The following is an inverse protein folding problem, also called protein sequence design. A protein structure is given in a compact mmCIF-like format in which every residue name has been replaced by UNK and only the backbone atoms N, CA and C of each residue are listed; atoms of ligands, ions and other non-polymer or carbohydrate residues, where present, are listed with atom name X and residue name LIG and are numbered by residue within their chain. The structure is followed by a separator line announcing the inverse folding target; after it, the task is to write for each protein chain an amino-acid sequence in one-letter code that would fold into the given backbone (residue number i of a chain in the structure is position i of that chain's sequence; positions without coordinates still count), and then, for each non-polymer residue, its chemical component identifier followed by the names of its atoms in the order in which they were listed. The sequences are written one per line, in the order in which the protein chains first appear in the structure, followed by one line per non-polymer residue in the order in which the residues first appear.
data_IF_048856127135
#
_entry.id   IF_048856127135
#
_cell.length_a   1.000
_cell.length_b   1.000
_cell.length_c   1.000
_cell.angle_alpha   90.00
_cell.angle_beta   90.00
_cell.angle_gamma   90.00
#
_symmetry.space_group_name_H-M   'P 1'
#
loop_
_entity.id
_entity.type
_entity.pdbx_description
1 polymer ?
#
# COMPACT_ATOMS: atom_id res chain seq x y z
N UNK A 1 18.82 43.12 -42.35
CA UNK A 1 19.18 43.97 -41.78
C UNK A 1 18.12 44.91 -41.16
N UNK A 2 18.70 44.39 -39.55
CA UNK A 2 18.83 45.56 -38.43
C UNK A 2 18.11 46.48 -38.14
N UNK A 3 17.68 46.27 -36.51
CA UNK A 3 16.87 47.18 -35.79
C UNK A 3 17.15 48.34 -35.67
N UNK A 4 17.00 49.22 -35.17
CA UNK A 4 17.35 50.28 -34.09
C UNK A 4 15.72 50.50 -33.21
N UNK A 5 15.47 50.54 -31.69
CA UNK A 5 16.04 51.38 -31.00
C UNK A 5 16.22 52.57 -30.55
N UNK A 6 15.23 53.39 -29.64
CA UNK A 6 15.36 54.08 -29.32
C UNK A 6 14.92 54.48 -27.72
N UNK A 7 16.34 54.49 -26.74
CA UNK A 7 16.32 54.85 -25.14
C UNK A 7 15.56 56.34 -25.30
N UNK A 8 15.80 57.68 -24.05
CA UNK A 8 16.30 57.13 -22.75
C UNK A 8 15.39 58.08 -21.78
N UNK A 9 15.69 57.38 -20.30
CA UNK A 9 16.55 58.29 -19.27
C UNK A 9 16.40 57.42 -17.59
N UNK A 10 17.43 57.76 -17.17
CA UNK A 10 17.98 57.65 -16.02
C UNK A 10 17.24 58.72 -15.20
N UNK A 11 16.68 58.58 -13.91
CA UNK A 11 17.25 59.44 -12.85
C UNK A 11 17.29 58.17 -11.60
N UNK A 12 18.43 58.23 -11.03
CA UNK A 12 18.76 57.37 -9.75
C UNK A 12 19.60 58.26 -8.48
N UNK A 13 19.60 58.23 -7.67
CA UNK A 13 20.47 57.57 -6.63
C UNK A 13 20.30 56.57 -5.83
N UNK A 14 21.31 55.22 -6.05
CA UNK A 14 21.49 54.46 -4.75
C UNK A 14 21.71 54.70 -3.35
N UNK A 15 21.53 53.60 -2.31
CA UNK A 15 22.42 53.32 -1.85
C UNK A 15 21.39 52.72 -0.15
N UNK A 16 21.14 51.61 -0.44
CA UNK A 16 21.90 50.51 1.39
C UNK A 16 21.44 49.21 1.17
N UNK A 17 22.31 48.72 1.14
CA UNK A 17 22.22 46.94 1.85
C UNK A 17 21.09 46.77 3.00
N UNK A 18 19.89 45.84 2.96
CA UNK A 18 19.70 45.36 4.19
C UNK A 18 19.55 43.32 3.32
N UNK A 19 20.25 42.68 3.91
CA UNK A 19 19.90 41.56 3.69
C UNK A 19 18.72 40.93 4.67
N UNK A 20 17.12 40.51 3.81
CA UNK A 20 16.49 40.20 4.99
C UNK A 20 16.02 38.53 4.58
N UNK A 21 16.44 37.87 5.59
CA UNK A 21 16.65 36.40 6.09
C UNK A 21 14.96 36.22 5.57
N UNK A 22 14.66 35.38 4.66
CA UNK A 22 14.06 34.63 4.24
C UNK A 22 13.71 33.35 5.51
N UNK A 23 12.93 33.27 6.90
CA UNK A 23 12.24 32.38 7.14
C UNK A 23 11.33 32.00 6.81
N UNK A 24 11.58 30.72 6.45
CA UNK A 24 10.31 29.60 5.72
C UNK A 24 9.84 29.80 7.35
N UNK A 25 8.17 30.21 7.78
CA UNK A 25 7.40 29.96 8.52
C UNK A 25 7.08 28.41 8.05
N UNK A 26 6.99 27.26 8.80
CA UNK A 26 6.17 26.60 8.74
C UNK A 26 4.90 26.74 9.58
N UNK A 27 4.27 27.20 8.45
CA UNK A 27 2.61 26.72 9.04
C UNK A 27 2.01 25.80 9.50
N UNK A 28 1.53 25.75 10.80
CA UNK A 28 0.98 25.06 11.92
C UNK A 28 -0.09 24.33 11.05
N UNK A 29 -0.51 23.34 10.44
CA UNK A 29 -1.62 22.71 9.71
C UNK A 29 -1.99 22.54 10.78
N UNK A 30 -3.77 23.07 11.15
CA UNK A 30 -4.91 23.17 11.82
C UNK A 30 -5.58 21.47 11.09
N UNK A 31 -5.57 21.15 11.73
CA UNK A 31 -5.82 19.41 11.46
C UNK A 31 -7.06 19.32 12.26
N UNK A 32 -8.22 19.27 10.97
CA UNK A 32 -9.62 19.40 11.16
C UNK A 32 -9.82 18.23 11.74
N UNK A 33 -10.65 18.34 13.07
CA UNK A 33 -11.05 17.54 14.58
C UNK A 33 -11.85 16.62 14.47
N UNK A 34 -12.10 15.94 15.06
CA UNK A 34 -13.09 14.93 15.16
C UNK A 34 -14.55 15.83 15.13
N UNK A 35 -15.61 15.49 14.15
CA UNK A 35 -16.77 16.92 14.58
C UNK A 35 -17.93 15.32 13.97
N UNK A 36 -18.44 15.41 15.36
CA UNK A 36 -19.94 14.38 15.45
C UNK A 36 -21.39 15.46 14.43
N UNK A 37 -21.80 14.42 14.05
CA UNK A 37 -23.08 14.96 13.18
C UNK A 37 -24.23 14.36 14.13
N UNK A 38 -25.35 15.39 14.79
CA UNK A 38 -26.21 14.63 15.58
C UNK A 38 -27.55 14.01 14.84
N UNK A 39 -27.88 12.69 15.23
CA UNK A 39 -29.41 11.91 14.93
C UNK A 39 -29.07 11.18 15.80
N UNK A 40 -30.13 11.25 17.15
CA UNK A 40 -29.85 10.16 18.10
C UNK A 40 -31.36 8.82 17.86
N UNK A 41 -30.85 8.34 18.05
CA UNK A 41 -31.45 6.80 18.88
C UNK A 41 -30.59 5.91 19.61
N UNK A 42 -31.65 6.31 21.50
CA UNK A 42 -30.66 5.25 22.15
C UNK A 42 -30.95 3.57 21.76
N UNK A 43 -30.31 2.84 22.21
CA UNK A 43 -30.49 1.47 22.36
C UNK A 43 -29.53 0.99 23.99
N UNK A 44 -30.14 0.81 24.70
CA UNK A 44 -29.58 -0.41 26.11
C UNK A 44 -29.51 -1.39 25.37
N UNK A 45 -27.98 -2.23 25.63
CA UNK A 45 -28.16 -3.44 26.32
C UNK A 45 -26.66 -4.17 26.82
N UNK A 46 -26.94 -4.70 27.67
CA UNK A 46 -26.03 -5.34 28.66
C UNK A 46 -25.37 -6.40 28.39
N UNK A 47 -24.14 -6.83 27.88
CA UNK A 47 -23.75 -8.32 27.63
C UNK A 47 -22.21 -8.57 27.71
N UNK A 48 -21.92 -9.08 28.96
CA UNK A 48 -20.62 -10.26 29.06
C UNK A 48 -19.29 -10.06 28.05
N UNK A 49 -17.98 -10.30 28.92
CA UNK A 49 -16.76 -10.39 28.19
C UNK A 49 -16.57 -11.86 28.13
N UNK A 50 -15.98 -11.89 26.73
CA UNK A 50 -15.29 -13.07 26.67
C UNK A 50 -13.16 -12.77 26.99
N UNK A 51 -12.79 -13.91 27.84
CA UNK A 51 -11.57 -13.71 28.03
C UNK A 51 -10.53 -13.93 27.24
N UNK A 52 -9.78 -12.50 26.34
CA UNK A 52 -8.07 -13.11 25.37
C UNK A 52 -7.22 -13.08 26.68
N UNK A 53 -6.29 -14.67 25.82
CA UNK A 53 -5.24 -14.95 26.42
C UNK A 53 -4.22 -14.22 25.50
N UNK A 54 -3.28 -12.93 25.82
CA UNK A 54 -2.40 -11.87 25.00
C UNK A 54 -0.93 -13.22 24.80
N UNK A 55 -0.61 -12.84 23.59
CA UNK A 55 0.80 -13.43 23.52
C UNK A 55 1.46 -11.98 22.64
N UNK A 56 2.64 -11.43 23.28
CA UNK A 56 3.21 -9.98 23.12
C UNK A 56 4.24 -10.31 21.67
N UNK A 57 3.74 -11.00 20.86
CA UNK A 57 4.57 -11.05 19.68
C UNK A 57 4.13 -10.77 18.33
N UNK A 58 3.21 -9.89 18.17
CA UNK A 58 2.62 -9.37 16.85
C UNK A 58 2.62 -7.75 16.37
N UNK A 59 3.58 -7.62 15.24
CA UNK A 59 4.04 -6.52 14.48
C UNK A 59 2.17 -6.34 14.18
N UNK A 60 1.84 -5.10 14.72
CA UNK A 60 0.55 -4.60 14.05
C UNK A 60 -0.58 -4.94 15.04
N UNK A 61 -0.57 -5.74 16.56
CA UNK A 61 -1.19 -5.65 17.04
C UNK A 61 -1.45 -4.04 17.85
N UNK A 62 -2.76 -3.81 17.96
CA UNK A 62 -2.86 -2.31 18.26
C UNK A 62 -3.49 -2.78 19.60
N UNK A 63 -3.68 -2.93 20.58
CA UNK A 63 -4.32 -3.56 22.10
C UNK A 63 -5.36 -2.53 22.33
N UNK A 64 -6.50 -3.47 22.26
CA UNK A 64 -7.71 -2.92 22.76
C UNK A 64 -7.58 -3.19 23.95
N UNK A 65 -7.36 -1.97 24.79
CA UNK A 65 -7.89 -1.75 25.98
C UNK A 65 -9.16 -0.94 25.70
N UNK A 66 -10.10 -2.04 25.88
CA UNK A 66 -11.78 -1.74 26.24
C UNK A 66 -11.68 -0.53 27.42
N UNK A 67 -11.28 0.57 27.27
CA UNK A 67 -11.20 1.69 28.80
C UNK A 67 -13.38 1.82 28.38
N UNK A 68 -13.97 2.44 29.50
CA UNK A 68 -15.14 2.34 29.93
C UNK A 68 -16.18 3.54 28.43
N UNK A 69 -16.87 3.66 28.49
CA UNK A 69 -17.76 4.25 27.56
C UNK A 69 -17.66 5.56 28.51
N UNK A 70 -16.79 6.42 28.18
CA UNK A 70 -17.03 7.93 28.97
C UNK A 70 -18.29 8.45 27.46
N UNK A 71 -19.22 8.65 28.31
CA UNK A 71 -20.16 9.99 27.36
C UNK A 71 -19.87 11.09 26.85
N UNK A 72 -18.95 10.60 25.29
CA UNK A 72 -18.46 11.95 24.67
C UNK A 72 -18.89 13.15 24.53
N UNK A 73 -19.29 14.32 25.04
CA UNK A 73 -18.92 15.43 24.88
C UNK A 73 -18.90 16.46 23.91
N UNK A 74 -19.79 16.65 23.07
CA UNK A 74 -19.79 17.34 21.72
C UNK A 74 -18.67 18.44 21.41
N UNK A 75 -18.05 19.14 22.34
CA UNK A 75 -17.27 20.06 22.58
C UNK A 75 -15.71 19.89 22.46
N UNK A 76 -15.20 17.89 22.62
CA UNK A 76 -14.10 17.61 23.51
C UNK A 76 -13.31 17.26 21.63
N UNK A 77 -12.26 17.87 21.42
CA UNK A 77 -11.21 17.56 20.69
C UNK A 77 -10.53 16.45 21.18
N UNK A 78 -10.83 15.12 20.19
CA UNK A 78 -10.55 13.93 19.99
C UNK A 78 -8.41 14.08 20.08
N UNK A 79 -7.97 14.29 21.56
CA UNK A 79 -6.67 13.92 22.00
C UNK A 79 -6.22 12.63 21.10
N UNK A 80 -5.29 12.91 20.03
CA UNK A 80 -4.43 11.89 19.72
C UNK A 80 -3.51 10.98 20.68
N UNK A 81 -3.90 9.84 20.76
CA UNK A 81 -3.78 8.66 21.85
C UNK A 81 -2.57 8.06 20.83
N UNK A 82 -1.01 8.57 21.27
CA UNK A 82 -0.06 7.81 20.39
C UNK A 82 -0.05 6.57 20.73
N UNK A 83 0.14 5.30 19.82
CA UNK A 83 0.71 3.76 19.78
C UNK A 83 2.47 4.13 19.99
N UNK A 84 3.29 4.00 20.91
CA UNK A 84 4.87 4.08 20.84
C UNK A 84 4.77 3.08 20.52
N UNK A 85 4.48 1.84 20.95
CA UNK A 85 5.26 0.07 20.28
C UNK A 85 5.03 0.08 18.32
N UNK A 86 3.64 0.71 18.22
CA UNK A 86 3.96 1.04 16.66
C UNK A 86 4.70 1.82 15.91
N UNK A 87 4.71 3.00 16.69
CA UNK A 87 5.55 4.23 16.58
C UNK A 87 7.16 3.69 15.81
N UNK A 88 7.75 2.65 17.29
CA UNK A 88 9.31 1.96 17.49
C UNK A 88 9.09 1.03 15.96
N UNK A 89 8.10 0.29 16.01
CA UNK A 89 7.56 -1.09 15.02
C UNK A 89 8.01 -0.44 13.59
N UNK A 90 7.09 0.39 13.50
CA UNK A 90 7.45 1.55 11.84
C UNK A 90 8.42 2.02 11.82
N UNK A 91 9.23 2.52 12.99
CA UNK A 91 10.39 3.11 12.56
C UNK A 91 11.40 2.27 12.17
N UNK A 92 11.79 1.40 12.96
CA UNK A 92 12.18 0.25 12.81
C UNK A 92 12.65 -0.67 11.51
N UNK A 93 10.99 -1.16 11.06
CA UNK A 93 10.65 -1.58 9.55
C UNK A 93 11.28 -0.37 8.45
N UNK A 94 11.13 0.76 8.85
CA UNK A 94 11.51 1.67 8.08
C UNK A 94 12.98 1.66 8.05
N UNK A 95 13.58 1.97 8.62
CA UNK A 95 15.33 2.19 9.18
C UNK A 95 16.32 0.69 8.77
N UNK A 96 15.44 -0.48 8.58
CA UNK A 96 15.54 -1.83 8.60
C UNK A 96 15.68 -1.94 6.71
N UNK A 97 14.47 -1.49 6.42
CA UNK A 97 14.03 -1.70 5.06
C UNK A 97 15.34 -0.63 4.02
N UNK A 98 15.09 0.91 4.61
CA UNK A 98 16.55 1.75 3.84
C UNK A 98 17.71 1.40 4.33
N UNK A 99 17.73 1.35 4.99
CA UNK A 99 19.41 0.70 5.18
C UNK A 99 19.77 -0.58 4.48
N UNK A 100 18.68 -1.44 4.61
CA UNK A 100 19.14 -2.69 3.61
C UNK A 100 19.22 -2.62 2.06
N UNK A 101 18.98 -1.48 1.45
CA UNK A 101 19.59 -0.70 -0.06
C UNK A 101 21.40 -1.31 0.10
N UNK A 102 21.76 -1.05 1.42
CA UNK A 102 23.07 -1.36 1.69
C UNK A 102 23.66 -2.62 1.00
N UNK A 103 22.56 -3.84 1.51
CA UNK A 103 23.31 -5.10 1.16
C UNK A 103 22.70 -5.60 0.20
N UNK A 104 22.05 -5.08 -0.48
CA UNK A 104 21.70 -4.78 -2.36
C UNK A 104 22.67 -5.63 -3.00
N UNK A 105 23.83 -4.59 -3.38
CA UNK A 105 25.08 -5.32 -3.64
C UNK A 105 25.23 -6.36 -3.63
N UNK A 106 25.59 -7.02 -1.96
CA UNK A 106 25.83 -8.40 -1.62
C UNK A 106 24.98 -9.49 -1.97
N UNK A 107 23.55 -9.36 -1.95
CA UNK A 107 22.84 -10.42 -2.24
C UNK A 107 22.83 -10.69 -3.45
N UNK A 108 22.80 -11.98 -3.62
CA UNK A 108 22.31 -12.62 -4.61
C UNK A 108 21.71 -12.98 -5.99
N UNK A 109 21.40 -12.71 -6.99
CA UNK A 109 20.47 -12.33 -8.34
C UNK A 109 19.67 -12.95 -8.47
N UNK A 110 19.30 -14.29 -7.68
CA UNK A 110 17.97 -15.43 -6.93
C UNK A 110 17.45 -14.28 -5.91
N UNK A 111 18.13 -13.66 -4.97
CA UNK A 111 17.52 -13.08 -3.95
C UNK A 111 16.76 -11.78 -4.14
N UNK A 112 17.15 -11.24 -5.38
CA UNK A 112 16.68 -10.20 -5.95
C UNK A 112 15.15 -10.36 -6.39
N UNK A 113 15.02 -11.69 -7.49
CA UNK A 113 14.40 -12.59 -8.05
C UNK A 113 13.15 -12.37 -7.16
N UNK A 114 13.57 -13.40 -6.19
CA UNK A 114 12.68 -13.62 -4.85
C UNK A 114 12.07 -13.11 -4.41
N UNK A 115 12.72 -11.90 -3.79
CA UNK A 115 12.64 -10.57 -3.05
C UNK A 115 11.10 -9.81 -4.07
N UNK A 116 11.14 -9.89 -5.40
CA UNK A 116 10.21 -8.99 -5.95
C UNK A 116 8.91 -10.48 -6.70
N UNK A 117 9.65 -11.85 -6.32
CA UNK A 117 8.62 -12.53 -6.67
C UNK A 117 7.33 -12.31 -5.77
N UNK A 118 7.59 -12.24 -4.31
CA UNK A 118 6.98 -12.05 -2.86
C UNK A 118 6.30 -10.94 -3.16
N UNK A 119 6.98 -9.70 -3.26
CA UNK A 119 6.11 -8.17 -3.72
C UNK A 119 4.53 -8.77 -4.54
N UNK A 120 4.87 -9.69 -5.92
CA UNK A 120 3.75 -10.19 -6.26
C UNK A 120 2.80 -10.98 -5.54
N UNK A 121 3.26 -11.81 -5.05
CA UNK A 121 2.40 -12.82 -4.16
C UNK A 121 1.60 -11.73 -3.22
N UNK A 122 2.07 -11.15 -2.62
CA UNK A 122 1.63 -10.27 -1.35
C UNK A 122 0.56 -9.05 -1.89
N UNK A 123 0.95 -8.59 -3.36
CA UNK A 123 -0.18 -7.61 -4.14
C UNK A 123 -1.46 -8.24 -4.25
N UNK A 124 -1.04 -9.73 -4.82
CA UNK A 124 -2.40 -10.63 -5.15
C UNK A 124 -3.01 -11.30 -4.36
N UNK A 125 -2.54 -11.07 -3.10
CA UNK A 125 -3.13 -11.78 -1.72
C UNK A 125 -3.96 -10.16 -1.42
N UNK A 126 -3.61 -9.62 -1.39
CA UNK A 126 -4.28 -8.38 -0.75
C UNK A 126 -5.32 -7.85 -1.79
N UNK A 127 -5.37 -7.25 -3.29
CA UNK A 127 -5.99 -6.65 -3.60
C UNK A 127 -6.82 -7.83 -4.46
N UNK A 128 -6.42 -8.98 -5.00
CA UNK A 128 -7.37 -9.98 -5.43
C UNK A 128 -8.23 -10.93 -4.33
N UNK A 129 -7.26 -10.82 -3.05
CA UNK A 129 -7.82 -11.58 -2.47
C UNK A 129 -8.72 -10.51 -1.54
N UNK A 130 -8.14 -10.39 -0.44
CA UNK A 130 -8.67 -9.40 0.77
C UNK A 130 -9.79 -7.93 0.69
N UNK A 131 -9.42 -7.37 -0.63
CA UNK A 131 -10.20 -6.14 -0.77
C UNK A 131 -11.41 -6.84 -2.36
N UNK A 132 -10.99 -7.55 -3.28
CA UNK A 132 -12.15 -7.76 -4.22
C UNK A 132 -12.61 -9.11 -3.77
N UNK A 133 -12.34 -10.25 -3.40
CA UNK A 133 -12.99 -11.29 -3.16
C UNK A 133 -13.79 -11.06 -1.64
N UNK A 134 -13.10 -11.02 -0.82
CA UNK A 134 -13.75 -11.09 0.94
C UNK A 134 -14.79 -9.69 0.69
N UNK A 135 -13.88 -8.58 0.84
CA UNK A 135 -14.40 -7.11 1.13
C UNK A 135 -15.84 -7.07 0.15
N UNK A 136 -15.55 -7.22 -1.14
CA UNK A 136 -16.45 -6.30 -2.30
C UNK A 136 -17.44 -7.42 -2.99
N UNK A 137 -17.01 -8.80 -2.57
CA UNK A 137 -17.96 -9.69 -3.01
C UNK A 137 -17.92 -9.99 -4.40
N UNK A 138 -17.08 -9.24 -5.11
CA UNK A 138 -16.80 -8.90 -6.50
C UNK A 138 -17.01 -9.94 -7.90
N UNK A 139 -16.19 -11.06 -6.96
CA UNK A 139 -16.52 -12.71 -8.07
C UNK A 139 -16.96 -13.56 -6.93
N UNK A 140 -16.40 -14.81 -7.48
CA UNK A 140 -16.98 -15.96 -6.45
C UNK A 140 -15.54 -16.53 -6.73
N UNK A 141 -14.98 -17.37 -6.25
CA UNK A 141 -13.71 -18.04 -5.99
C UNK A 141 -14.23 -19.75 -5.00
N UNK A 142 -13.55 -20.83 -6.32
CA UNK A 142 -13.55 -22.19 -5.36
C UNK A 142 -12.98 -22.00 -4.16
N UNK A 143 -12.78 -23.05 -3.16
CA UNK A 143 -11.91 -23.39 -2.11
C UNK A 143 -10.27 -23.38 -2.22
N UNK A 144 -9.84 -23.95 -3.41
CA UNK A 144 -8.49 -23.62 -3.71
C UNK A 144 -7.96 -22.49 -3.87
N UNK A 145 -8.64 -21.63 -4.86
CA UNK A 145 -8.26 -20.26 -4.38
C UNK A 145 -8.47 -19.83 -3.62
N UNK A 146 -9.18 -19.56 -3.22
CA UNK A 146 -9.60 -19.49 -2.13
C UNK A 146 -8.57 -19.56 -0.31
N UNK A 147 -8.41 -20.95 -0.68
CA UNK A 147 -6.96 -21.27 0.15
C UNK A 147 -5.73 -20.23 -0.33
N UNK A 148 -5.49 -20.02 -1.64
CA UNK A 148 -3.88 -19.95 -1.87
C UNK A 148 -4.14 -18.66 -1.60
N UNK A 149 -5.15 -17.33 -2.28
CA UNK A 149 -5.32 -15.88 -1.63
C UNK A 149 -5.44 -15.68 -0.24
N UNK A 150 -5.52 -16.75 0.70
CA UNK A 150 -5.39 -16.55 1.85
C UNK A 150 -3.61 -17.17 2.14
N UNK A 151 -3.09 -17.44 1.67
CA UNK A 151 -1.62 -17.94 1.75
C UNK A 151 -1.05 -16.69 1.70
N UNK A 152 -1.34 -15.92 0.65
CA UNK A 152 -0.62 -15.19 -0.37
C UNK A 152 -0.65 -13.34 0.23
N UNK A 153 -2.17 -13.49 1.36
CA UNK A 153 -2.10 -12.19 2.35
C UNK A 153 -2.10 -12.60 3.33
N UNK A 154 -1.69 -13.75 4.00
CA UNK A 154 -1.03 -14.27 5.04
C UNK A 154 0.41 -13.65 4.78
N UNK A 155 1.21 -14.25 3.65
CA UNK A 155 2.43 -13.50 3.74
C UNK A 155 2.38 -11.96 3.50
N UNK A 156 1.87 -11.01 2.75
CA UNK A 156 1.40 -9.96 3.10
C UNK A 156 1.81 -9.39 4.71
N UNK A 157 1.30 -9.81 5.36
CA UNK A 157 1.63 -9.15 6.77
C UNK A 157 0.77 -8.08 7.38
N UNK A 158 -0.72 -7.88 6.29
CA UNK A 158 -0.81 -7.05 6.86
C UNK A 158 -2.57 -7.16 7.40
N UNK A 159 -2.60 -7.54 8.81
CA UNK A 159 -3.61 -8.42 9.73
C UNK A 159 -3.85 -9.05 8.95
N UNK A 160 -4.80 -9.77 9.95
CA UNK A 160 -5.81 -11.50 9.18
C UNK A 160 -6.59 -10.63 8.42
N UNK A 161 -7.39 -11.07 7.61
CA UNK A 161 -8.61 -10.96 6.47
C UNK A 161 -9.78 -11.02 6.92
N UNK A 162 -10.19 -11.02 8.31
CA UNK A 162 -11.42 -10.97 9.09
C UNK A 162 -11.32 -9.55 9.47
N UNK A 163 -10.22 -8.50 10.14
CA UNK A 163 -9.93 -7.36 10.49
C UNK A 163 -9.66 -6.79 8.95
N UNK A 164 -9.30 -6.98 8.36
CA UNK A 164 -8.80 -6.09 6.42
C UNK A 164 -10.07 -5.99 6.38
N UNK A 165 -11.79 -6.87 6.30
CA UNK A 165 -12.53 -6.42 5.49
C UNK A 165 -13.49 -5.76 6.37
N UNK A 166 -13.22 -5.86 7.77
CA UNK A 166 -13.60 -5.20 8.54
C UNK A 166 -13.85 -3.55 8.70
N UNK A 167 -12.57 -3.13 8.57
CA UNK A 167 -12.24 -1.69 8.28
C UNK A 167 -12.41 -1.08 7.03
N UNK A 168 -11.78 -2.19 5.85
CA UNK A 168 -12.35 -1.79 4.22
C UNK A 168 -14.03 -1.51 3.81
N UNK A 169 -14.52 -2.60 4.84
CA UNK A 169 -16.21 -2.02 5.14
C UNK A 169 -16.40 -0.81 5.26
N UNK A 170 -15.70 -0.35 6.92
CA UNK A 170 -15.92 0.33 7.25
C UNK A 170 -15.70 1.69 6.46
N UNK A 171 -14.34 1.74 5.60
CA UNK A 171 -13.66 2.69 5.18
C UNK A 171 -15.22 3.02 3.81
N UNK A 172 -15.09 1.97 2.98
CA UNK A 172 -16.24 2.76 2.11
C UNK A 172 -17.37 3.17 2.37
N UNK A 173 -17.85 2.78 3.24
CA UNK A 173 -19.28 3.09 4.25
C UNK A 173 -19.36 4.74 4.53
N UNK A 174 -18.14 5.04 5.17
CA UNK A 174 -18.04 6.01 6.24
C UNK A 174 -16.98 6.78 5.69
N UNK A 175 -16.45 6.59 4.60
CA UNK A 175 -15.26 7.71 3.61
C UNK A 175 -15.35 8.84 4.06
N UNK A 176 -13.87 9.45 4.96
CA UNK A 176 -13.90 10.94 4.37
C UNK A 176 -14.47 11.35 5.98
N UNK A 177 -14.67 10.44 7.18
CA UNK A 177 -15.44 10.94 8.17
C UNK A 177 -14.40 10.62 9.37
N UNK A 178 -15.10 10.78 10.61
CA UNK A 178 -14.21 10.53 11.71
C UNK A 178 -14.29 8.69 11.55
N UNK A 179 -15.62 8.28 11.39
CA UNK A 179 -15.50 6.66 11.48
C UNK A 179 -14.51 5.82 10.05
N UNK A 180 -14.01 6.26 9.59
CA UNK A 180 -12.95 5.88 8.26
C UNK A 180 -11.87 5.83 8.99
N UNK A 181 -11.28 4.66 9.28
CA UNK A 181 -9.86 4.34 9.94
C UNK A 181 -8.71 5.02 9.24
N UNK A 182 -9.10 5.79 8.02
CA UNK A 182 -7.54 5.93 7.19
C UNK A 182 -8.02 7.36 7.04
N UNK A 183 -9.10 8.21 7.82
CA UNK A 183 -9.60 9.33 6.83
C UNK A 183 -8.55 10.15 6.42
N UNK A 184 -8.95 10.38 4.99
CA UNK A 184 -7.53 11.39 3.81
C UNK A 184 -7.94 12.46 4.34
N UNK A 185 -9.12 13.34 4.99
CA UNK A 185 -9.17 14.76 5.76
C UNK A 185 -8.48 15.45 6.92
N UNK A 186 -7.75 14.16 7.40
CA UNK A 186 -6.50 14.28 8.51
C UNK A 186 -5.14 14.74 7.92
N UNK A 187 -5.20 14.22 6.16
CA UNK A 187 -3.87 14.87 5.75
C UNK A 187 -3.52 13.43 5.42
N UNK A 188 -2.34 14.03 4.59
CA UNK A 188 -1.12 12.71 3.77
C UNK A 188 -0.74 11.47 4.51
N UNK A 189 0.11 12.33 6.01
CA UNK A 189 0.53 11.40 6.51
C UNK A 189 -0.34 10.65 7.78
N UNK A 190 -1.54 11.14 8.06
CA UNK A 190 -2.58 10.16 8.70
C UNK A 190 -3.15 9.33 8.04
N UNK A 191 -3.46 9.53 6.65
CA UNK A 191 -4.16 8.45 5.79
C UNK A 191 -2.77 7.59 5.19
N UNK A 192 -1.55 8.28 5.40
CA UNK A 192 -1.03 6.60 4.46
C UNK A 192 0.01 5.78 5.75
N UNK A 193 0.39 6.53 6.99
CA UNK A 193 0.60 5.67 7.99
C UNK A 193 0.18 5.91 9.69
N UNK A 194 -0.13 7.66 9.52
CA UNK A 194 -0.10 7.74 11.00
C UNK A 194 -1.50 7.38 11.62
N UNK A 195 -2.17 6.64 10.92
CA UNK A 195 -3.51 6.33 11.85
C UNK A 195 -2.79 4.72 11.77
N UNK A 196 -2.36 4.06 11.71
CA UNK A 196 -1.44 3.19 12.55
C UNK A 196 -0.99 3.39 14.04
N UNK A 197 -0.58 5.19 13.83
CA UNK A 197 0.75 5.38 14.65
C UNK A 197 -0.23 5.47 15.95
N UNK A 198 -1.78 5.52 16.20
CA UNK A 198 -2.54 6.22 16.84
C UNK A 198 -3.65 5.13 17.35
N UNK A 199 -4.48 5.62 18.51
CA UNK A 199 -5.44 4.69 18.89
C UNK A 199 -6.82 5.09 17.76
N UNK A 200 -7.31 4.49 17.40
CA UNK A 200 -8.65 4.88 16.43
C UNK A 200 -10.05 5.41 17.10
N UNK A 201 -10.31 6.19 16.40
CA UNK A 201 -11.36 7.22 16.97
C UNK A 201 -12.42 5.67 17.39
N UNK A 202 -13.37 6.78 18.61
CA UNK A 202 -14.13 5.62 19.41
C UNK A 202 -14.98 5.66 17.92
N UNK A 203 -15.66 6.34 16.99
CA UNK A 203 -16.82 5.98 15.78
C UNK A 203 -16.56 4.89 15.20
N UNK A 204 -15.04 5.01 14.60
CA UNK A 204 -14.11 3.38 13.72
C UNK A 204 -15.06 2.42 14.45
N UNK A 205 -14.98 2.05 15.83
CA UNK A 205 -15.50 0.87 16.52
C UNK A 205 -16.91 1.04 16.74
N UNK A 206 -17.68 2.34 16.66
CA UNK A 206 -18.96 2.32 17.22
C UNK A 206 -19.85 1.59 15.43
N UNK A 207 -19.33 2.88 14.41
CA UNK A 207 -19.71 2.05 13.19
C UNK A 207 -19.00 0.86 12.43
N UNK A 208 -17.62 0.01 13.21
CA UNK A 208 -17.43 -1.22 12.55
C UNK A 208 -18.51 -2.03 13.36
N UNK A 209 -18.96 -1.80 14.42
CA UNK A 209 -20.09 -3.08 14.69
C UNK A 209 -21.09 -3.14 13.82
N UNK A 210 -21.57 -2.15 13.14
CA UNK A 210 -22.63 -2.10 12.22
C UNK A 210 -22.13 -2.80 10.97
N UNK A 211 -21.18 -2.84 10.73
CA UNK A 211 -21.10 -3.93 9.53
C UNK A 211 -21.01 -4.88 9.24
N UNK A 212 -21.93 -5.59 8.45
CA UNK A 212 -22.27 -7.07 8.17
C UNK A 212 -21.23 -7.70 8.49
N UNK A 213 -20.45 -8.63 8.42
CA UNK A 213 -19.78 -9.69 8.62
C UNK A 213 -20.19 -11.57 8.66
N UNK A 214 -21.39 -11.59 8.55
CA UNK A 214 -21.56 -12.82 8.69
C UNK A 214 -21.68 -13.44 7.45
N UNK A 215 -20.87 -13.30 6.42
CA UNK A 215 -20.42 -14.18 5.20
C UNK A 215 -18.88 -14.46 5.63
N UNK A 216 -18.17 -13.47 6.36
CA UNK A 216 -16.97 -13.59 6.38
C UNK A 216 -16.61 -15.04 7.70
N UNK A 217 -17.96 -14.56 8.78
CA UNK A 217 -17.67 -15.61 9.45
C UNK A 217 -18.42 -17.05 9.22
N UNK A 218 -18.72 -16.69 8.61
CA UNK A 218 -18.88 -17.90 7.43
C UNK A 218 -18.21 -19.12 6.62
N UNK A 219 -17.11 -17.79 6.30
CA UNK A 219 -16.07 -18.19 5.78
C UNK A 219 -15.13 -19.47 6.57
N UNK A 220 -15.01 -20.80 6.26
CA UNK A 220 -13.83 -21.49 6.83
C UNK A 220 -12.53 -21.38 6.74
N UNK A 221 -12.30 -21.21 5.49
CA UNK A 221 -10.93 -20.61 5.22
C UNK A 221 -10.21 -19.16 5.90
N UNK A 222 -11.12 -18.04 6.05
CA UNK A 222 -10.86 -17.11 6.64
C UNK A 222 -10.67 -17.05 8.52
N UNK A 223 -11.76 -17.83 8.66
CA UNK A 223 -11.68 -18.45 10.24
C UNK A 223 -10.98 -18.97 11.08
N UNK A 224 -9.95 -20.22 9.86
CA UNK A 224 -8.59 -20.63 9.82
C UNK A 224 -7.79 -19.84 9.95
N UNK A 225 -7.35 -18.87 8.74
CA UNK A 225 -6.44 -17.93 9.35
C UNK A 225 -6.90 -16.83 10.27
N UNK A 226 -7.92 -16.52 10.39
CA UNK A 226 -7.93 -15.43 11.82
C UNK A 226 -7.55 -16.31 12.88
N UNK A 227 -7.77 -17.97 13.22
CA UNK A 227 -7.22 -18.67 14.75
C UNK A 227 -6.03 -18.71 14.38
N UNK A 228 -5.28 -19.02 13.67
CA UNK A 228 -3.90 -19.11 13.62
C UNK A 228 -2.92 -18.18 13.05
N UNK A 229 -3.73 -17.06 12.83
CA UNK A 229 -3.24 -15.97 12.35
C UNK A 229 -1.07 -15.46 12.67
N UNK A 230 -1.21 -15.70 13.69
CA UNK A 230 0.50 -15.45 14.71
C UNK A 230 1.25 -16.32 13.80
N UNK A 231 1.05 -18.08 13.77
CA UNK A 231 1.48 -19.12 13.86
C UNK A 231 1.99 -18.78 11.99
N UNK A 232 0.99 -18.91 11.14
CA UNK A 232 1.06 -18.62 10.14
C UNK A 232 1.65 -17.61 9.79
N UNK A 233 1.82 -16.31 9.64
CA UNK A 233 2.45 -14.94 9.90
C UNK A 233 4.03 -15.24 10.19
N UNK A 234 4.24 -15.65 11.22
CA UNK A 234 5.88 -16.39 11.51
C UNK A 234 6.70 -17.56 10.69
N UNK A 235 5.46 -18.17 10.09
CA UNK A 235 5.85 -19.43 8.59
C UNK A 235 6.36 -18.39 7.69
N UNK A 236 4.92 -17.76 7.04
CA UNK A 236 4.70 -17.48 5.79
C UNK A 236 5.42 -16.00 5.48
N UNK A 237 5.59 -14.86 6.47
CA UNK A 237 6.08 -13.60 6.07
C UNK A 237 7.53 -13.83 7.01
N UNK A 238 7.59 -14.72 7.92
CA UNK A 238 8.78 -14.80 8.88
C UNK A 238 10.13 -15.66 7.91
N UNK A 239 10.08 -16.85 8.54
CA UNK A 239 10.57 -18.17 8.07
C UNK A 239 10.84 -17.91 7.07
N UNK A 240 9.74 -18.50 6.09
CA UNK A 240 9.97 -19.30 4.67
C UNK A 240 10.41 -17.67 3.60
N UNK A 241 10.07 -16.75 3.57
CA UNK A 241 11.26 -15.89 2.97
C UNK A 241 12.34 -15.49 3.18
N UNK A 242 12.51 -15.75 4.75
CA UNK A 242 14.08 -15.72 5.07
C UNK A 242 15.17 -17.27 5.32
N UNK A 243 14.48 -18.27 4.58
CA UNK A 243 15.47 -19.31 5.05
C UNK A 243 15.43 -20.08 3.63
N UNK A 244 14.33 -19.50 2.65
CA UNK A 244 14.44 -20.42 1.59
C UNK A 244 15.67 -19.80 0.09
N UNK A 245 16.13 -18.78 0.37
CA UNK A 245 17.41 -18.61 -0.65
C UNK A 245 18.87 -19.05 0.15
N UNK A 246 18.63 -19.10 1.99
CA UNK A 246 19.61 -19.70 2.33
C UNK A 246 19.87 -21.31 1.94
N UNK A 247 18.31 -21.67 1.41
CA UNK A 247 18.89 -23.38 1.48
C UNK A 247 18.50 -23.39 -0.28
N UNK A 248 18.17 -22.52 -0.93
CA UNK A 248 18.30 -23.02 -2.44
C UNK A 248 19.41 -22.74 -3.06
N UNK A 249 20.07 -21.62 -2.44
CA UNK A 249 21.11 -21.18 -3.30
C UNK A 249 21.97 -20.27 -2.48
N UNK A 250 21.95 -20.75 -1.28
CA UNK A 250 23.11 -20.85 -0.10
C UNK A 250 23.32 -19.01 0.31
N UNK A 251 22.52 -18.19 0.27
CA UNK A 251 22.34 -17.03 0.54
C UNK A 251 22.80 -16.50 2.21
N UNK A 252 23.54 -15.46 2.21
CA UNK A 252 23.44 -15.27 4.25
C UNK A 252 22.26 -14.96 4.76
N UNK A 253 22.10 -15.58 5.53
CA UNK A 253 20.67 -15.12 6.63
C UNK A 253 20.45 -14.18 6.93
N UNK A 254 21.33 -13.08 7.21
CA UNK A 254 20.88 -11.61 7.31
C UNK A 254 20.82 -10.91 6.21
N UNK A 255 21.75 -11.10 4.89
CA UNK A 255 21.14 -10.46 3.98
C UNK A 255 20.07 -11.00 2.88
N UNK A 256 19.64 -12.41 3.46
CA UNK A 256 18.33 -12.54 2.86
C UNK A 256 17.00 -11.78 3.68
N UNK A 257 17.38 -11.98 5.17
CA UNK A 257 16.03 -11.59 5.95
C UNK A 257 16.28 -9.89 5.46
N UNK A 258 16.66 -9.34 5.05
CA UNK A 258 16.75 -7.97 4.62
C UNK A 258 16.17 -7.58 3.38
N UNK A 259 16.74 -8.63 2.36
CA UNK A 259 16.44 -8.39 1.34
C UNK A 259 15.07 -8.99 0.40
N UNK A 260 14.91 -10.42 1.00
CA UNK A 260 13.58 -11.15 0.78
C UNK A 260 12.93 -11.16 1.62
N UNK A 261 12.71 -10.61 2.74
CA UNK A 261 11.63 -10.33 3.67
C UNK A 261 11.40 -8.91 4.17
N UNK A 262 12.11 -8.28 5.08
CA UNK A 262 11.95 -7.07 5.15
C UNK A 262 11.69 -6.04 4.13
N UNK A 263 12.48 -5.97 2.91
CA UNK A 263 12.19 -4.88 1.81
C UNK A 263 11.25 -5.46 1.01
N UNK A 264 10.47 -6.16 0.74
CA UNK A 264 9.31 -6.71 0.04
C UNK A 264 8.29 -6.39 1.12
N UNK A 265 8.29 -6.31 2.50
CA UNK A 265 7.33 -6.18 3.20
C UNK A 265 7.09 -4.36 3.33
N UNK A 266 8.02 -4.04 3.11
CA UNK A 266 8.22 -2.28 3.09
C UNK A 266 7.43 -1.58 1.74
N UNK A 267 7.67 -2.42 1.08
CA UNK A 267 7.43 -1.43 -0.68
C UNK A 267 5.98 -2.42 -0.58
N UNK A 268 5.44 -3.61 0.20
CA UNK A 268 3.92 -3.82 0.13
C UNK A 268 2.95 -2.61 0.62
N UNK A 269 4.16 -2.58 2.07
CA UNK A 269 2.56 -1.56 2.48
C UNK A 269 2.88 -0.66 2.76
N UNK A 270 3.79 0.51 1.95
CA UNK A 270 3.86 1.79 1.04
C UNK A 270 2.73 1.30 -0.07
N UNK A 271 3.06 0.80 -0.71
CA UNK A 271 1.89 0.59 -2.26
C UNK A 271 1.00 0.46 -1.82
N UNK A 272 0.51 -0.20 -0.46
CA UNK A 272 -1.13 -0.36 -0.37
C UNK A 272 -1.65 1.28 0.87
N UNK A 273 -0.59 1.45 1.27
CA UNK A 273 -0.98 3.02 1.86
C UNK A 273 -0.91 4.01 0.95
N UNK A 274 -0.51 3.91 0.10
CA UNK A 274 -0.37 4.93 -1.28
C UNK A 274 -2.21 5.06 -1.46
N UNK A 275 -2.96 3.96 -1.55
CA UNK A 275 -4.28 3.81 -2.06
C UNK A 275 -4.92 5.06 -1.20
N UNK A 276 -5.27 4.81 0.47
CA UNK A 276 -5.19 5.28 1.43
C UNK A 276 -5.08 6.68 1.15
N UNK A 277 -4.13 7.22 0.31
CA UNK A 277 -3.75 8.41 0.99
C UNK A 277 -3.54 9.29 -0.33
N UNK A 278 -2.60 8.93 -0.99
CA UNK A 278 -2.49 9.60 -2.36
C UNK A 278 -4.00 8.92 -3.73
N UNK A 279 -4.26 8.22 -3.45
CA UNK A 279 -5.47 7.86 -4.40
C UNK A 279 -7.11 8.30 -3.26
N UNK A 280 -6.73 9.24 -2.45
CA UNK A 280 -7.62 10.00 -2.07
C UNK A 280 -7.24 11.59 -2.16
N UNK A 281 -6.58 12.36 -2.81
CA UNK A 281 -6.17 13.44 -2.75
C UNK A 281 -5.94 13.68 -3.96
N UNK A 282 -4.68 12.74 -4.58
CA UNK A 282 -3.73 13.65 -6.15
C UNK A 282 -4.26 12.87 -7.39
N UNK A 283 -5.04 13.12 -8.01
CA UNK A 283 -5.53 12.84 -9.10
C UNK A 283 -7.01 13.39 -9.81
N UNK A 284 -7.67 12.60 -11.00
CA UNK A 284 -9.13 13.19 -11.58
C UNK A 284 -9.91 12.48 -10.58
N UNK A 285 -11.77 13.10 -11.27
CA UNK A 285 -12.69 12.69 -10.39
C UNK A 285 -13.73 12.20 -11.88
N UNK A 286 -13.52 11.41 -12.87
CA UNK A 286 -14.13 11.55 -13.71
C UNK A 286 -15.49 10.39 -13.61
N UNK A 287 -15.74 10.15 -12.73
CA UNK A 287 -17.10 9.94 -12.21
C UNK A 287 -17.56 10.14 -11.68
N UNK A 288 -17.16 10.16 -9.97
CA UNK A 288 -17.90 10.90 -9.19
C UNK A 288 -17.40 12.02 -8.50
N UNK A 289 -17.39 13.20 -9.32
CA UNK A 289 -16.72 15.11 -8.29
C UNK A 289 -17.37 14.52 -6.71
N UNK A 290 -18.36 14.09 -5.91
CA UNK A 290 -18.90 14.27 -4.76
C UNK A 290 -18.16 13.47 -3.66
N UNK A 291 -17.18 12.68 -3.91
CA UNK A 291 -16.08 12.06 -3.06
C UNK A 291 -14.79 12.60 -2.98
N UNK A 292 -14.06 11.62 -2.13
CA UNK A 292 -12.90 12.19 -1.77
C UNK A 292 -11.72 11.42 -2.47
N UNK A 293 -12.46 10.14 -3.08
CA UNK A 293 -11.29 9.44 -4.02
C UNK A 293 -11.31 9.90 -5.00
N UNK A 294 -9.58 9.36 -6.25
CA UNK A 294 -9.67 10.13 -7.76
C UNK A 294 -8.70 8.74 -7.98
N UNK A 295 -9.16 8.99 -9.22
CA UNK A 295 -7.84 8.27 -10.36
C UNK A 295 -6.69 8.80 -10.21
N UNK A 296 -5.99 8.06 -9.67
CA UNK A 296 -4.68 8.55 -9.40
C UNK A 296 -3.31 8.68 -9.93
N UNK A 297 -2.68 9.76 -10.05
CA UNK A 297 -1.93 10.62 -11.16
C UNK A 297 -0.67 9.37 -11.13
N UNK A 298 -0.32 8.84 -10.24
CA UNK A 298 0.93 7.53 -10.19
C UNK A 298 0.20 6.41 -9.79
N UNK A 299 -1.23 6.19 -10.44
CA UNK A 299 -1.70 4.93 -10.44
C UNK A 299 -1.06 3.33 -10.56
N UNK A 300 -0.18 3.96 -11.19
CA UNK A 300 0.70 2.55 -11.61
C UNK A 300 1.54 2.09 -10.69
N UNK A 301 1.85 2.71 -9.53
CA UNK A 301 2.32 2.48 -8.32
C UNK A 301 1.42 1.72 -7.19
N UNK A 302 0.31 1.82 -7.55
CA UNK A 302 -0.95 0.70 -6.75
C UNK A 302 -0.99 -0.48 -8.11
N UNK A 303 -0.69 -0.92 -8.61
CA UNK A 303 -0.63 -1.93 -9.36
C UNK A 303 -1.85 -2.60 -9.97
N UNK A 304 -2.78 -1.60 -9.95
CA UNK A 304 -4.77 -1.90 -10.26
C UNK A 304 -5.36 -1.28 -9.61
N UNK A 305 -4.69 -0.66 -8.06
CA UNK A 305 -5.97 0.01 -7.47
C UNK A 305 -6.15 1.14 -7.08
N UNK A 306 -5.14 1.92 -8.06
CA UNK A 306 -5.21 3.43 -8.11
C UNK A 306 -6.40 3.88 -9.52
N UNK A 307 -7.13 3.10 -9.37
CA UNK A 307 -8.37 3.75 -10.24
C UNK A 307 -9.20 3.63 -9.40
N UNK A 308 -9.62 4.60 -8.25
CA UNK A 308 -9.71 4.80 -6.82
C UNK A 308 -11.11 5.35 -6.98
N UNK A 309 -11.17 6.86 -7.82
CA UNK A 309 -12.76 7.15 -7.78
C UNK A 309 -13.68 6.34 -8.30
N UNK A 310 -13.13 5.60 -9.75
CA UNK A 310 -13.65 4.47 -10.13
C UNK A 310 -14.42 3.62 -9.09
N UNK A 311 -13.42 3.39 -8.17
CA UNK A 311 -13.50 1.70 -7.59
C UNK A 311 -14.69 2.15 -5.87
N UNK A 312 -14.45 3.76 -5.42
CA UNK A 312 -15.42 3.87 -5.00
C UNK A 312 -16.67 4.14 -5.47
N UNK A 313 -16.95 4.49 -6.32
CA UNK A 313 -18.27 4.42 -7.01
C UNK A 313 -19.22 2.93 -7.59
N UNK A 314 -18.49 2.28 -7.89
CA UNK A 314 -18.46 0.52 -8.58
C UNK A 314 -17.94 0.15 -7.21
N UNK A 315 -17.97 -0.12 -6.15
CA UNK A 315 -16.85 -0.85 -4.93
C UNK A 315 -17.31 -2.44 -5.54
N UNK A 316 -17.95 -3.33 -5.99
CA UNK A 316 -18.73 -4.26 -6.13
C UNK A 316 -18.37 -5.00 -7.41
N UNK A 317 -17.30 -3.99 -8.58
CA UNK A 317 -17.00 -4.42 -10.12
C UNK A 317 -15.84 -4.99 -9.55
N UNK A 318 -15.00 -6.18 -10.03
CA UNK A 318 -14.07 -7.44 -9.93
C UNK A 318 -13.23 -6.52 -10.64
N UNK A 319 -12.94 -5.40 -11.55
CA UNK A 319 -11.67 -4.81 -11.82
C UNK A 319 -11.10 -3.82 -11.26
N UNK A 320 -11.83 -3.12 -10.14
CA UNK A 320 -11.84 -2.42 -10.06
C UNK A 320 -11.63 -0.87 -10.81
N UNK A 321 -11.67 -0.96 -12.05
CA UNK A 321 -11.40 -0.05 -12.96
C UNK A 321 -12.45 -0.31 -14.57
N UNK A 322 -12.85 0.41 -15.09
CA UNK A 322 -13.61 0.84 -16.00
C UNK A 322 -12.93 -0.30 -17.20
N UNK A 323 -12.05 -0.20 -17.16
CA UNK A 323 -11.33 -0.63 -19.20
C UNK A 323 -11.06 -2.17 -18.41
N UNK A 324 -10.83 -2.01 -17.46
CA UNK A 324 -10.04 -3.93 -17.65
C UNK A 324 -8.68 -3.71 -18.12
N UNK A 325 -8.15 -5.30 -17.65
CA UNK A 325 -6.86 -5.47 -17.63
C UNK A 325 -6.22 -5.35 -19.02
N UNK A 326 -7.99 -5.06 -20.39
CA UNK A 326 -7.27 -5.49 -22.16
C UNK A 326 -6.44 -3.56 -22.40
N UNK A 327 -6.99 -3.07 -21.78
CA UNK A 327 -6.38 -1.90 -21.96
C UNK A 327 -5.76 -0.28 -20.15
N UNK A 328 -5.89 -1.31 -19.37
CA UNK A 328 -4.99 -0.70 -18.20
C UNK A 328 -4.09 -1.89 -17.99
N UNK A 329 -3.00 -1.40 -17.09
CA UNK A 329 -2.37 -2.19 -16.32
C UNK A 329 -3.39 -2.69 -15.17
N UNK A 330 -3.21 -3.64 -14.48
CA UNK A 330 -4.27 -4.11 -13.45
C UNK A 330 -3.89 -5.68 -13.38
N UNK A 331 -2.88 -5.83 -12.70
CA UNK A 331 -2.32 -6.82 -12.27
C UNK A 331 -3.65 -8.12 -11.40
N UNK A 332 -4.06 -7.59 -10.31
CA UNK A 332 -5.13 -8.83 -10.00
C UNK A 332 -6.04 -8.85 -11.24
N UNK A 333 -6.78 -7.91 -11.98
CA UNK A 333 -7.76 -8.22 -12.85
C UNK A 333 -6.91 -9.22 -13.76
N UNK A 334 -5.91 -9.09 -14.37
CA UNK A 334 -5.29 -10.53 -15.00
C UNK A 334 -5.42 -11.84 -14.22
N UNK A 335 -5.04 -11.57 -12.99
CA UNK A 335 -4.90 -12.57 -11.79
C UNK A 335 -5.89 -13.79 -11.88
N UNK A 336 -7.10 -12.26 -11.94
CA UNK A 336 -8.91 -12.90 -11.54
C UNK A 336 -9.18 -13.61 -12.83
N UNK A 337 -8.64 -12.76 -14.03
CA UNK A 337 -9.41 -13.80 -15.63
C UNK A 337 -8.32 -14.64 -15.90
N UNK A 338 -7.34 -14.84 -15.52
CA UNK A 338 -6.87 -16.56 -15.59
C UNK A 338 -7.18 -17.18 -14.81
N UNK A 339 -7.66 -17.00 -13.69
CA UNK A 339 -8.42 -18.87 -12.54
C UNK A 339 -10.11 -18.23 -13.31
N UNK A 340 -10.17 -17.22 -13.84
CA UNK A 340 -11.79 -17.07 -14.11
C UNK A 340 -11.51 -18.37 -15.90
N UNK A 341 -10.78 -18.05 -16.27
CA UNK A 341 -10.80 -18.96 -17.59
C UNK A 341 -10.12 -20.24 -17.31
N UNK A 342 -9.47 -21.12 -16.28
CA UNK A 342 -9.12 -22.04 -16.03
C UNK A 342 -10.40 -22.63 -14.91
N UNK A 343 -11.80 -21.65 -14.56
CA UNK A 343 -13.24 -21.90 -14.40
C UNK A 343 -12.98 -22.40 -12.69
N UNK A 344 -11.77 -21.75 -11.76
CA UNK A 344 -11.89 -21.42 -10.47
C UNK A 344 -12.35 -19.81 -10.08
N UNK A 345 -12.05 -19.07 -10.72
CA UNK A 345 -13.12 -18.07 -10.35
C UNK A 345 -14.69 -17.98 -11.59
N UNK A 346 -15.62 -17.58 -10.70
CA UNK A 346 -16.70 -17.51 -11.38
C UNK A 346 -17.47 -16.16 -10.85
N UNK A 347 -18.91 -15.97 -11.67
CA UNK A 347 -19.53 -14.69 -11.35
C UNK A 347 -18.53 -13.12 -11.05
N UNK A 348 -18.12 -13.24 -12.02
CA UNK A 348 -17.33 -11.98 -12.38
C UNK A 348 -17.95 -10.72 -12.56
N UNK A 349 -18.15 -9.51 -11.32
CA UNK A 349 -19.29 -8.62 -11.37
C UNK A 349 -18.50 -7.28 -12.07
N UNK A 350 -19.57 -7.02 -13.32
CA UNK A 350 -18.66 -5.82 -14.19
C UNK A 350 -19.63 -4.76 -14.34
N UNK A 351 -20.06 -3.40 -14.13
CA UNK A 351 -20.52 -2.53 -14.19
C UNK A 351 -20.60 -2.29 -15.88
N UNK A 352 -22.11 -1.97 -16.11
CA UNK A 352 -22.38 -1.78 -17.54
C UNK A 352 -22.25 -0.69 -18.14
N UNK A 353 -21.73 -0.44 -19.28
CA UNK A 353 -21.37 0.83 -19.71
C UNK A 353 -22.08 2.04 -19.99
N UNK A 354 -23.54 1.50 -19.85
CA UNK A 354 -24.64 2.61 -19.89
C UNK A 354 -24.78 3.30 -17.98
N UNK A 355 -24.61 2.45 -17.50
CA UNK A 355 -24.67 2.78 -16.01
C UNK A 355 -23.20 3.74 -15.94
N UNK A 356 -22.33 3.43 -16.40
CA UNK A 356 -20.89 4.33 -16.12
C UNK A 356 -21.08 5.72 -16.89
N UNK A 357 -22.27 6.04 -18.31
CA UNK A 357 -22.27 7.17 -18.58
C UNK A 357 -22.74 7.64 -17.96
N UNK A 358 -24.05 6.98 -17.55
CA UNK A 358 -24.84 8.46 -16.72
C UNK A 358 -24.53 9.03 -15.57
N UNK A 359 -23.74 7.99 -15.04
CA UNK A 359 -23.30 8.37 -13.33
C UNK A 359 -21.89 9.09 -14.12
N UNK A 360 -21.30 9.68 -14.99
CA UNK A 360 -20.49 10.07 -15.82
C UNK A 360 -21.26 11.62 -15.83
N UNK A 361 -22.14 11.55 -16.62
CA UNK A 361 -23.13 12.64 -16.98
C UNK A 361 -23.47 13.45 -15.78
N UNK A 362 -24.04 12.74 -14.76
CA UNK A 362 -24.54 12.93 -13.80
C UNK A 362 -23.11 13.72 -12.82
N UNK A 363 -22.36 13.66 -12.38
CA UNK A 363 -21.43 13.79 -11.35
C UNK A 363 -19.98 13.52 -11.72
N UNK A 364 -19.44 13.12 -12.94
CA UNK A 364 -18.35 13.10 -13.67
C UNK A 364 -17.64 14.69 -13.66
N UNK A 365 -16.57 14.65 -13.95
CA UNK A 365 -15.89 15.23 -14.41
C UNK A 365 -14.86 14.90 -15.49
N UNK A 366 -15.69 15.42 -16.50
CA UNK A 366 -15.71 15.44 -18.51
C UNK A 366 -14.57 15.44 -18.59
N UNK A 367 -13.67 16.65 -18.04
CA UNK A 367 -11.99 16.54 -18.69
C UNK A 367 -11.13 15.72 -17.71
N UNK A 368 -11.42 15.03 -16.67
CA UNK A 368 -10.87 13.97 -15.85
C UNK A 368 -10.88 12.71 -16.81
N UNK A 369 -11.40 12.86 -17.84
CA UNK A 369 -11.71 10.95 -17.87
C UNK A 369 -10.34 10.31 -18.90
N UNK A 370 -10.22 8.95 -18.57
CA UNK A 370 -9.18 8.49 -19.45
C UNK A 370 -9.69 8.41 -21.03
N UNK A 371 -8.59 8.53 -21.39
CA UNK A 371 -9.00 7.93 -23.04
C UNK A 371 -8.40 6.79 -23.54
N UNK A 372 -9.47 5.84 -23.66
CA UNK A 372 -9.30 4.16 -24.22
C UNK A 372 -8.00 4.03 -25.79
N UNK A 373 -7.76 5.35 -25.85
CA UNK A 373 -6.83 5.18 -27.44
C UNK A 373 -5.66 4.60 -26.45
N UNK A 374 -5.12 5.28 -25.54
CA UNK A 374 -4.26 5.42 -24.78
C UNK A 374 -3.54 4.02 -23.84
N UNK A 375 -4.30 2.69 -24.35
CA UNK A 375 -3.83 1.81 -23.74
C UNK A 375 -2.24 1.43 -23.97
N UNK A 376 -1.76 1.49 -24.84
CA UNK A 376 0.05 1.04 -24.85
C UNK A 376 0.40 1.87 -23.94
N UNK A 377 0.31 3.30 -23.94
CA UNK A 377 1.07 4.17 -22.88
C UNK A 377 0.57 3.30 -21.41
N UNK A 378 -0.31 3.18 -20.85
CA UNK A 378 -0.94 2.48 -19.41
C UNK A 378 -0.25 0.94 -19.12
N UNK A 379 0.11 0.08 -20.53
CA UNK A 379 1.06 -1.40 -20.41
C UNK A 379 2.14 -1.01 -20.05
N UNK A 380 2.77 0.27 -21.32
CA UNK A 380 4.06 0.72 -21.08
C UNK A 380 4.73 1.26 -19.48
N UNK A 381 3.76 2.15 -19.20
CA UNK A 381 4.03 2.92 -17.93
C UNK A 381 3.48 1.91 -16.86
N UNK A 382 3.00 0.98 -16.89
CA UNK A 382 2.61 0.12 -15.80
C UNK A 382 3.72 -1.52 -15.55
N UNK A 383 3.53 -1.32 -16.98
CA UNK A 383 4.78 -2.69 -16.77
C UNK A 383 6.20 -2.18 -16.03
N UNK A 384 6.41 -1.13 -16.67
CA UNK A 384 7.80 -0.05 -16.45
C UNK A 384 7.80 0.02 -15.05
N UNK A 385 6.76 0.15 -14.20
CA UNK A 385 6.56 1.08 -12.42
C UNK A 385 6.56 -0.57 -12.06
N UNK A 386 5.87 -1.65 -12.22
CA UNK A 386 5.67 -2.18 -11.85
C UNK A 386 6.71 -3.03 -11.50
N UNK A 387 7.63 -3.39 -12.72
CA UNK A 387 9.01 -3.94 -12.41
C UNK A 387 10.23 -3.08 -11.76
N UNK A 388 9.54 -2.51 -11.50
CA UNK A 388 10.87 -1.36 -10.63
C UNK A 388 10.84 -1.70 -9.34
N UNK A 389 10.57 -2.76 -8.45
CA UNK A 389 11.46 -3.23 -7.79
C UNK A 389 12.14 -4.52 -8.28
N UNK A 390 11.92 -4.85 -8.90
CA UNK A 390 13.17 -6.08 -10.14
C UNK A 390 14.53 -5.20 -10.24
N UNK A 391 13.90 -4.45 -11.27
CA UNK A 391 15.10 -4.42 -11.64
C UNK A 391 15.93 -2.96 -11.21
N UNK A 392 15.76 -1.74 -10.47
CA UNK A 392 16.22 -0.94 -9.65
C UNK A 392 17.27 -1.50 -9.13
N UNK A 393 17.16 -2.47 -7.84
CA UNK A 393 17.91 -3.27 -7.18
C UNK A 393 19.00 -4.18 -8.06
N UNK A 394 18.59 -4.38 -9.43
CA UNK A 394 20.12 -5.18 -10.17
C UNK A 394 20.96 -3.98 -10.32
N UNK A 395 20.28 -2.70 -10.95
CA UNK A 395 20.78 -1.31 -11.41
C UNK A 395 21.85 -1.01 -10.36
N UNK A 396 21.29 -0.67 -9.05
CA UNK A 396 21.89 -0.45 -7.70
C UNK A 396 23.24 -1.52 -7.33
N UNK A 397 23.13 -2.84 -7.56
CA UNK A 397 24.60 -3.95 -7.40
C UNK A 397 25.20 -3.89 -8.62
N UNK A 398 25.01 -3.83 -9.48
CA UNK A 398 25.70 -3.62 -11.19
C UNK A 398 25.94 -2.52 -10.65
N UNK A 399 25.32 -1.41 -10.68
CA UNK A 399 26.30 -0.02 -10.59
C UNK A 399 27.38 0.07 -9.58
N UNK A 400 26.93 -0.32 -8.07
CA UNK A 400 27.97 -0.39 -7.57
C UNK A 400 29.20 -1.00 -7.63
N UNK A 401 28.84 -2.51 -8.44
CA UNK A 401 29.84 -3.53 -8.31
C UNK A 401 30.76 -2.66 -9.47
N UNK A 402 30.42 -2.23 -10.11
CA UNK A 402 31.17 -1.29 -11.07
C UNK A 402 31.71 -0.51 -11.04
N UNK A 403 31.64 0.39 -10.14
CA UNK A 403 32.22 1.56 -9.62
C UNK A 403 33.26 1.09 -8.66
N UNK A 404 32.96 0.19 -7.78
CA UNK A 404 33.91 -1.00 -6.67
C UNK A 404 35.01 -1.26 -7.72
N UNK A 405 34.62 -1.88 -9.23
CA UNK A 405 35.68 -2.83 -9.42
C UNK A 405 36.94 -1.38 -10.26
N UNK A 406 35.83 -0.50 -10.53
CA UNK A 406 37.07 0.81 -11.41
C UNK A 406 37.81 1.31 -10.19
N UNK A 407 37.10 1.72 -8.80
CA UNK A 407 38.07 1.94 -7.66
C UNK A 407 38.81 1.11 -7.02
N UNK A 408 38.81 -0.18 -7.38
CA UNK A 408 40.30 -1.42 -7.13
C UNK A 408 41.11 -0.98 -8.20
N UNK A 409 40.13 -1.16 -9.97
CA UNK A 409 41.76 -1.04 -10.98
C UNK A 409 42.61 0.39 -10.67
N UNK A 410 41.86 1.37 -9.82
CA UNK A 410 42.45 3.17 -9.79
C UNK A 410 43.32 2.74 -8.33
N UNK A 411 42.81 2.00 -7.33
CA UNK A 411 43.81 2.15 -6.34
C UNK A 411 45.15 0.84 -6.52
N UNK A 412 44.88 0.10 -7.30
CA UNK A 412 46.44 -0.34 -7.87
C UNK A 412 47.41 -0.06 -7.98
N UNK A 413 48.46 0.20 -7.60
CA UNK A 413 49.94 0.37 -8.60
C UNK A 413 50.20 -0.58 -9.39
N UNK A 414 50.23 -0.35 -10.42
CA UNK A 414 50.34 -1.13 -11.87
C UNK A 414 51.41 -2.14 -11.27
N UNK A 415 51.20 -3.00 -10.43
CA UNK A 415 52.08 -4.05 -10.53
C UNK A 415 51.52 -5.64 -10.78
N UNK A 416 51.68 -6.14 -11.87
CA UNK A 416 51.00 -7.72 -12.63
C UNK A 416 51.21 -8.33 -11.48
N UNK A 417 50.10 -9.22 -11.05
CA UNK A 417 50.48 -10.49 -10.82
C UNK A 417 49.76 -11.59 -12.22
N UNK A 418 50.55 -11.54 -12.89
CA UNK A 418 50.68 -13.25 -13.75
C UNK A 418 49.23 -13.85 -13.46
N UNK A 419 48.64 -14.85 -14.00
CA UNK A 419 47.82 -15.78 -14.49
C UNK A 419 46.65 -16.35 -13.40
N UNK A 420 46.07 -16.93 -13.69
CA UNK A 420 44.94 -17.36 -13.49
C UNK A 420 45.16 -18.89 -12.81
N UNK A 421 44.24 -19.76 -11.63
CA UNK A 421 43.88 -20.86 -11.81
C UNK A 421 42.99 -21.09 -10.70
N UNK A 422 41.83 -21.38 -10.83
CA UNK A 422 40.99 -21.61 -9.65
C UNK A 422 40.62 -23.09 -9.87
N UNK A 423 41.19 -23.50 -10.72
CA UNK A 423 40.75 -25.53 -10.42
C UNK A 423 41.76 -25.78 -9.19
N UNK A 424 40.44 -26.13 -8.27
CA UNK A 424 41.60 -26.67 -7.10
C UNK A 424 40.45 -26.84 -5.59
N UNK A 425 39.18 -26.82 -5.81
CA UNK A 425 38.92 -27.18 -4.41
C UNK A 425 37.05 -27.70 -5.04
N UNK A 426 36.65 -29.33 -4.92
CA UNK A 426 37.42 -30.12 -4.28
C UNK A 426 37.41 -31.90 -4.76
N UNK A 427 38.40 -32.28 -3.90
CA UNK A 427 38.21 -33.99 -4.04
C UNK A 427 38.85 -33.77 -2.68
N UNK A 428 38.33 -34.18 -1.56
CA UNK A 428 39.10 -35.47 -0.38
C UNK A 428 37.69 -34.90 0.24
#
# INVERSE_FOLDING_TARGET
MVIPKNEPREDDPAVYHSTTTTSIEIDSVNAKQCSIDLNGNRFNDTTTKPSDDEVPFALFDVDIQVDHIVESDPEKVYKWNIVWSNVVQILLLHIIAIGGFAFVPTANDYSLIFSYIIIIITMIGVQSGAHRLWTHRSYKANAFLRFILCLCQTIAGQTNIYRWVRDHRVHHKWSETDADPHNSNRGFFFSHVGWLLVKKCPEVYEKGRTIDMSDITADKIVMFQKRFYYPLLIIFWGILPTFIPVLLWNEIVFTSFIVCMMQPYFFTLHTTWMVNSWAHMFGGKPYNTKIGPVEATIRHMMVGEGFHNYHHTYPWDYSASELGASKVFNLATMFINFFAWIGWATELKKVDPETIRKRIQKTGDLSAQYSPNHWLREWVGGLLVSLSPLYIPFLVKYGYLYFAGCLHQQCEPRFSWSYMDYRLFEMY
#
